data_IF_702131153811
#
_entry.id   IF_702131153811
#
_cell.length_a   1.000
_cell.length_b   1.000
_cell.length_c   1.000
_cell.angle_alpha   90.00
_cell.angle_beta   90.00
_cell.angle_gamma   90.00
#
_symmetry.space_group_name_H-M   'P 1'
#
loop_
_entity.id
_entity.type
_entity.pdbx_description
1 polymer ?
#
# COMPACT_ATOMS: atom_id res chain seq x y z
N UNK A 1 -13.72 -20.74 -4.04
CA UNK A 1 -12.54 -20.00 -3.85
C UNK A 1 -12.71 -18.95 -2.68
N UNK A 2 -11.56 -18.40 -2.39
CA UNK A 2 -11.46 -17.96 -1.35
C UNK A 2 -11.43 -16.01 -2.29
N UNK A 3 -12.35 -14.79 -1.99
CA UNK A 3 -12.61 -13.94 -2.32
C UNK A 3 -11.79 -12.72 -1.33
N UNK A 4 -11.29 -12.69 -0.58
CA UNK A 4 -10.83 -12.10 0.37
C UNK A 4 -11.82 -11.05 0.88
N UNK A 5 -13.37 -11.68 1.50
CA UNK A 5 -13.93 -11.22 1.98
C UNK A 5 -13.55 -11.13 3.45
N UNK A 6 -13.52 -9.91 4.01
CA UNK A 6 -13.01 -9.49 5.21
C UNK A 6 -11.70 -9.18 5.29
N UNK A 7 -10.72 -8.88 4.40
CA UNK A 7 -9.72 -8.95 4.32
C UNK A 7 -9.23 -7.18 4.24
N UNK A 8 -8.32 -6.56 4.06
CA UNK A 8 -8.55 -4.73 4.55
C UNK A 8 -6.57 -4.64 2.88
N UNK A 9 -6.58 -4.67 2.40
CA UNK A 9 -5.33 -4.00 1.80
C UNK A 9 -4.73 -3.19 1.52
N UNK A 10 -3.73 -2.61 1.86
CA UNK A 10 -3.26 -0.98 1.81
C UNK A 10 -2.59 -1.42 0.83
N UNK A 11 -2.91 -0.35 0.28
CA UNK A 11 -2.11 0.30 -1.55
C UNK A 11 -1.58 1.47 -1.36
N UNK A 12 0.20 1.42 -1.06
CA UNK A 12 0.63 2.50 -0.95
C UNK A 12 1.49 2.90 -2.17
N UNK A 13 1.04 3.91 -3.15
CA UNK A 13 1.26 3.81 -4.71
C UNK A 13 1.10 5.27 -5.12
N UNK A 14 0.81 5.26 -6.39
CA UNK A 14 0.77 6.57 -7.31
C UNK A 14 -0.89 7.21 -6.99
N UNK A 15 -1.75 6.88 -5.99
CA UNK A 15 -3.14 6.84 -6.21
C UNK A 15 -3.71 5.65 -6.82
N UNK A 16 -5.01 5.84 -7.26
CA UNK A 16 -6.05 5.51 -7.94
C UNK A 16 -6.84 6.19 -8.58
N UNK A 17 -7.64 5.96 -9.73
CA UNK A 17 -8.88 6.06 -10.29
C UNK A 17 -10.38 6.17 -9.39
N UNK A 18 -10.37 6.41 -7.90
CA UNK A 18 -11.65 5.27 -7.50
C UNK A 18 -12.76 5.92 -8.45
N UNK A 19 -13.33 6.21 -8.88
CA UNK A 19 -14.15 6.25 -9.65
C UNK A 19 -14.78 4.91 -10.59
N UNK A 20 -13.22 4.35 -10.99
CA UNK A 20 -13.43 3.29 -11.72
C UNK A 20 -14.14 1.89 -11.43
N UNK A 21 -15.42 1.26 -12.02
CA UNK A 21 -16.10 0.53 -12.03
C UNK A 21 -15.26 -1.02 -10.93
N UNK A 22 -14.64 -1.47 -10.79
CA UNK A 22 -13.98 -2.15 -10.62
C UNK A 22 -13.84 -1.88 -8.92
N UNK A 23 -14.19 -0.55 -8.69
CA UNK A 23 -13.63 -0.13 -7.16
C UNK A 23 -15.14 0.27 -6.72
N UNK A 24 -16.08 0.16 -7.56
CA UNK A 24 -17.49 0.16 -7.03
C UNK A 24 -17.48 -0.48 -5.18
N UNK A 25 -18.80 0.24 -4.80
CA UNK A 25 -19.18 -0.29 -3.10
C UNK A 25 -19.35 -2.05 -3.13
N UNK A 26 -18.82 -2.73 -2.18
CA UNK A 26 -18.95 -3.84 -1.62
C UNK A 26 -20.47 -4.04 -1.06
N UNK A 27 -21.27 -5.02 -2.00
CA UNK A 27 -22.12 -5.18 -0.72
C UNK A 27 -22.29 -6.08 0.59
N UNK A 28 -23.16 -5.78 1.55
CA UNK A 28 -23.09 -5.79 2.84
C UNK A 28 -22.56 -7.65 2.82
N UNK A 29 -23.22 -8.41 2.10
CA UNK A 29 -22.86 -9.86 2.53
C UNK A 29 -21.49 -10.22 1.69
N UNK A 30 -20.93 -9.21 1.49
CA UNK A 30 -19.15 -9.09 1.00
C UNK A 30 -17.94 -8.78 2.01
N UNK A 31 -19.07 -8.11 3.19
CA UNK A 31 -17.94 -7.43 4.19
C UNK A 31 -18.10 -8.54 5.68
N UNK A 32 -17.35 -8.29 5.98
CA UNK A 32 -16.96 -9.13 7.44
C UNK A 32 -15.82 -8.24 8.29
N UNK A 33 -16.55 -7.79 9.44
CA UNK A 33 -15.77 -6.90 10.35
C UNK A 33 -15.00 -5.79 9.44
N UNK A 34 -15.83 -5.06 8.92
CA UNK A 34 -14.66 -3.83 7.46
C UNK A 34 -14.22 -2.96 8.33
N UNK A 35 -13.71 -1.97 7.76
CA UNK A 35 -13.01 -0.96 8.14
C UNK A 35 -14.65 0.63 7.59
N UNK A 36 -14.97 1.08 8.52
CA UNK A 36 -16.24 1.63 8.18
C UNK A 36 -15.97 3.33 8.25
N UNK A 37 -17.02 3.53 8.10
CA UNK A 37 -16.52 5.46 8.01
C UNK A 37 -16.63 5.75 9.57
N UNK A 38 -17.18 5.27 10.10
CA UNK A 38 -17.34 5.50 12.11
C UNK A 38 -15.59 4.84 12.61
N UNK A 39 -15.59 3.95 12.47
CA UNK A 39 -14.16 3.48 12.71
C UNK A 39 -13.14 4.13 12.52
N UNK A 40 -13.02 5.20 11.09
CA UNK A 40 -12.12 5.68 10.74
C UNK A 40 -12.53 7.60 11.14
N UNK A 41 -13.69 7.76 11.71
CA UNK A 41 -13.74 9.07 12.23
C UNK A 41 -13.10 9.13 13.98
N UNK A 42 -13.69 7.85 14.31
CA UNK A 42 -12.53 7.82 15.63
C UNK A 42 -11.49 7.98 15.84
N UNK A 43 -10.75 7.27 14.86
CA UNK A 43 -9.29 7.00 14.92
C UNK A 43 -8.84 8.34 14.33
N UNK A 44 -9.46 8.95 13.40
CA UNK A 44 -9.02 10.07 12.71
C UNK A 44 -7.12 10.65 13.13
N UNK A 45 -7.72 11.42 14.28
CA UNK A 45 -6.47 12.24 15.04
C UNK A 45 -5.20 11.97 15.74
N UNK A 46 -5.47 9.97 15.56
CA UNK A 46 -4.31 9.56 15.99
C UNK A 46 -3.53 9.28 14.34
N UNK A 47 -4.17 9.22 13.51
CA UNK A 47 -3.63 9.39 12.05
C UNK A 47 -3.01 10.53 11.79
N UNK A 48 -1.40 9.84 11.30
CA UNK A 48 -0.82 11.00 10.68
C UNK A 48 -1.48 12.07 9.74
N UNK A 49 -2.00 11.08 8.76
CA UNK A 49 -2.98 11.72 7.57
C UNK A 49 -4.11 12.52 8.34
N UNK A 50 -4.78 12.67 9.50
CA UNK A 50 -5.14 13.73 10.16
C UNK A 50 -4.85 14.95 11.24
N UNK A 51 -3.16 14.08 11.30
CA UNK A 51 -2.90 14.92 11.77
C UNK A 51 -2.02 16.33 10.82
N UNK A 52 -1.85 16.15 9.70
CA UNK A 52 -1.52 16.19 8.88
C UNK A 52 -2.83 17.53 8.07
N UNK A 53 -3.92 17.22 8.17
CA UNK A 53 -5.02 17.44 7.59
C UNK A 53 -5.66 17.56 8.69
N UNK A 54 -6.20 18.78 9.82
CA UNK A 54 -6.91 19.06 10.89
C UNK A 54 -8.36 18.96 10.15
N UNK A 55 -8.81 19.08 8.71
CA UNK A 55 -9.84 19.62 8.54
C UNK A 55 -10.75 18.30 8.88
N UNK A 56 -12.24 18.63 8.45
CA UNK A 56 -13.65 17.23 8.45
C UNK A 56 -12.68 15.92 7.41
N UNK A 57 -12.80 14.58 8.60
CA UNK A 57 -12.70 13.84 7.83
C UNK A 57 -13.17 13.32 6.20
N UNK A 58 -12.66 12.96 4.70
CA UNK A 58 -13.16 12.51 3.64
C UNK A 58 -12.66 11.44 3.33
N UNK A 59 -11.40 10.90 4.02
CA UNK A 59 -10.93 9.69 3.61
C UNK A 59 -12.16 8.43 3.34
N UNK A 60 -13.00 8.37 4.13
CA UNK A 60 -13.78 7.45 3.47
C UNK A 60 -14.52 7.30 2.30
N UNK A 61 -14.27 7.10 1.05
CA UNK A 61 -15.50 7.10 0.10
C UNK A 61 -15.92 6.04 -0.24
N UNK A 62 -16.41 4.82 -0.23
CA UNK A 62 -16.97 3.49 -0.03
C UNK A 62 -16.71 2.22 0.66
N UNK A 63 -17.71 1.57 0.86
CA UNK A 63 -17.35 0.04 1.09
C UNK A 63 -15.83 -0.59 0.99
N UNK A 64 -15.71 -0.27 -0.26
CA UNK A 64 -14.18 -0.76 -1.17
C UNK A 64 -13.17 -0.25 -1.28
N UNK A 65 -13.31 1.23 -0.68
CA UNK A 65 -12.33 2.23 -0.89
C UNK A 65 -12.72 2.68 0.84
N UNK A 66 -12.61 2.31 2.10
CA UNK A 66 -13.13 2.87 2.93
C UNK A 66 -12.03 3.71 3.70
N UNK A 67 -10.95 3.89 2.84
CA UNK A 67 -9.43 4.96 3.13
C UNK A 67 -9.05 5.45 2.25
N UNK A 68 -9.10 6.58 1.85
CA UNK A 68 -8.56 7.39 0.86
C UNK A 68 -7.22 8.58 1.02
N UNK A 69 -6.06 8.58 1.07
CA UNK A 69 -5.57 9.77 1.71
C UNK A 69 -4.10 9.76 0.62
N UNK A 70 -3.82 11.08 0.48
CA UNK A 70 -2.86 11.39 -0.47
C UNK A 70 -1.96 12.00 0.30
N UNK A 71 -0.99 11.44 1.21
CA UNK A 71 0.20 11.67 1.83
C UNK A 71 1.25 12.77 1.38
N UNK A 72 0.97 12.96 -0.05
CA UNK A 72 2.15 13.48 -0.66
C UNK A 72 2.06 15.17 -0.51
N UNK A 73 0.40 15.36 -0.62
CA UNK A 73 -0.23 16.74 -0.65
C UNK A 73 -0.87 17.21 0.14
N UNK A 74 -0.94 15.97 1.33
CA UNK A 74 -1.65 16.48 2.62
C UNK A 74 -3.18 16.34 2.87
N UNK A 75 -4.01 15.47 1.55
CA UNK A 75 -4.96 16.08 1.06
C UNK A 75 -5.91 14.79 1.13
N UNK A 76 -7.36 14.91 0.37
CA UNK A 76 -8.23 13.53 0.27
C UNK A 76 -8.33 13.41 -1.50
N UNK A 77 -7.38 13.92 -2.90
CA UNK A 77 -7.83 13.71 -3.74
C UNK A 77 -6.33 12.66 -4.12
N UNK A 78 -6.60 11.47 -4.40
CA UNK A 78 -5.64 10.29 -4.91
C UNK A 78 -5.91 9.65 -6.40
N UNK A 79 -6.48 11.24 -6.86
CA UNK A 79 -6.32 10.69 -8.53
C UNK A 79 -4.72 10.40 -9.24
N UNK A 80 -4.77 9.92 -9.35
CA UNK A 80 -3.44 9.48 -10.65
C UNK A 80 -3.14 10.26 -11.12
N UNK A 81 -3.65 11.53 -11.65
CA UNK A 81 -3.74 12.70 -12.40
C UNK A 81 -2.74 13.41 -11.67
N UNK A 82 -2.19 13.80 -10.56
CA UNK A 82 -1.16 14.39 -9.63
C UNK A 82 0.06 13.80 -9.80
N UNK A 83 0.31 12.39 -9.66
CA UNK A 83 1.52 11.57 -9.79
C UNK A 83 1.50 11.61 -11.39
N UNK A 84 0.86 11.46 -12.29
CA UNK A 84 0.77 11.60 -13.65
C UNK A 84 1.62 9.65 -14.09
N UNK A 85 0.09 9.28 -13.43
CA UNK A 85 0.66 7.67 -13.52
C UNK A 85 -0.38 7.25 -13.23
N UNK A 86 -1.02 5.53 -13.97
CA UNK A 86 -1.75 5.26 -13.85
C UNK A 86 -1.70 3.79 -12.93
N UNK A 87 -0.22 3.51 -12.29
CA UNK A 87 0.58 2.73 -12.08
C UNK A 87 -0.30 2.07 -10.66
N UNK A 88 -0.95 2.87 -9.55
CA UNK A 88 -1.73 2.49 -8.55
C UNK A 88 -2.79 2.13 -8.47
N UNK A 89 -3.43 2.65 -10.20
CA UNK A 89 -4.89 2.10 -10.38
C UNK A 89 -5.06 0.52 -10.81
N UNK A 90 -3.59 0.26 -11.55
CA UNK A 90 -3.63 -1.15 -11.96
C UNK A 90 -3.45 -2.15 -10.99
N UNK A 91 -2.07 -1.80 -9.98
CA UNK A 91 -1.64 -2.39 -8.58
C UNK A 91 -2.94 -2.70 -8.08
N UNK A 92 -4.03 -2.03 -7.58
CA UNK A 92 -5.41 -2.23 -6.90
C UNK A 92 -5.86 -2.72 -7.59
N UNK A 93 -5.97 -2.74 -8.54
CA UNK A 93 -6.46 -3.81 -9.39
C UNK A 93 -6.60 -5.40 -9.98
N UNK A 94 -5.29 -5.60 -9.74
CA UNK A 94 -4.82 -6.70 -9.43
C UNK A 94 -5.15 -7.47 -8.33
N UNK A 95 -4.67 -6.36 -7.02
CA UNK A 95 -5.09 -7.07 -5.71
C UNK A 95 -6.45 -7.61 -5.94
N UNK A 96 -7.06 -6.44 -6.10
CA UNK A 96 -8.71 -6.31 -5.18
C UNK A 96 -9.95 -5.76 -6.39
N UNK A 97 -9.22 -5.95 -7.74
CA UNK A 97 -10.31 -5.64 -8.89
C UNK A 97 -12.09 -6.44 -8.15
N UNK A 98 -12.98 -5.72 -8.04
CA UNK A 98 -14.74 -6.34 -7.99
C UNK A 98 -14.28 -7.22 -9.48
N UNK A 99 -15.14 -8.20 -8.96
CA UNK A 99 -15.95 -9.01 -10.37
C UNK A 99 -16.77 -8.06 -11.21
N UNK A 100 -16.78 -7.67 -12.50
CA UNK A 100 -17.93 -7.29 -13.40
C UNK A 100 -18.46 -8.18 -14.19
N UNK A 101 -19.69 -8.40 -14.28
CA UNK A 101 -20.52 -9.04 -14.91
C UNK A 101 -20.07 -8.88 -16.53
N UNK A 102 -19.74 -9.70 -17.60
CA UNK A 102 -19.22 -9.96 -18.62
C UNK A 102 -17.34 -9.33 -18.94
N UNK A 103 -16.86 -8.92 -17.87
CA UNK A 103 -15.63 -8.42 -17.80
C UNK A 103 -14.76 -9.55 -17.49
N UNK A 104 -13.93 -9.94 -17.64
CA UNK A 104 -12.45 -10.64 -17.94
C UNK A 104 -11.67 -10.16 -16.66
N UNK A 105 -11.61 -8.99 -16.28
CA UNK A 105 -10.46 -8.30 -15.38
C UNK A 105 -11.57 -8.64 -14.20
N UNK A 106 -10.36 -8.76 -13.05
CA UNK A 106 -11.05 -9.46 -11.58
C UNK A 106 -9.77 -9.52 -11.12
N UNK A 107 -9.80 -8.73 -9.82
CA UNK A 107 -8.74 -8.80 -8.91
C UNK A 107 -8.44 -10.32 -8.12
N UNK A 108 -7.24 -10.52 -7.10
CA UNK A 108 -6.95 -11.62 -6.73
C UNK A 108 -7.94 -11.80 -5.59
N UNK A 109 -8.14 -11.15 -5.00
CA UNK A 109 -9.02 -10.74 -3.80
C UNK A 109 -10.38 -9.64 -4.05
N UNK A 110 -11.44 -10.23 -4.77
CA UNK A 110 -12.23 -9.28 -5.30
C UNK A 110 -13.26 -8.47 -4.26
N UNK A 111 -13.31 -9.27 -3.18
CA UNK A 111 -14.15 -9.59 -1.94
C UNK A 111 -13.62 -8.48 -0.91
N UNK A 112 -12.33 -8.13 -0.80
CA UNK A 112 -11.73 -7.26 0.49
C UNK A 112 -11.77 -5.98 -0.20
N UNK A 113 -11.47 -4.93 1.36
CA UNK A 113 -11.54 -3.59 1.09
C UNK A 113 -10.22 -3.24 0.48
N UNK A 114 -9.73 -2.08 0.43
CA UNK A 114 -8.32 -1.55 -0.32
C UNK A 114 -8.54 -0.17 0.38
N UNK A 115 -7.44 0.40 1.04
CA UNK A 115 -6.49 1.08 2.21
C UNK A 115 -6.11 1.59 0.87
N UNK A 116 -6.27 2.84 0.19
CA UNK A 116 -5.48 3.52 -0.87
C UNK A 116 -4.51 4.71 -0.21
N UNK A 117 -3.38 4.35 -0.07
CA UNK A 117 -2.68 5.52 0.25
C UNK A 117 -1.74 6.63 -0.99
N UNK A 118 -1.87 6.85 -1.56
CA UNK A 118 -0.83 7.50 -2.59
C UNK A 118 0.03 8.46 -1.40
N UNK A 119 1.15 7.85 -2.05
CA UNK A 119 2.63 8.69 -1.29
C UNK A 119 3.88 8.64 -2.96
N UNK A 120 3.51 8.79 -4.10
CA UNK A 120 4.08 9.48 -4.98
C UNK A 120 3.64 11.05 -4.94
N UNK A 121 4.99 11.57 -5.09
CA UNK A 121 4.46 13.34 -5.76
C UNK A 121 4.34 13.33 -6.87
N UNK A 122 3.85 14.48 -7.55
CA UNK A 122 4.06 15.13 -9.47
C UNK A 122 5.67 14.95 -9.43
N UNK A 123 5.78 14.13 -10.91
CA UNK A 123 7.16 14.11 -11.29
C UNK A 123 7.36 12.62 -10.68
N UNK A 124 6.98 11.86 -9.82
CA UNK A 124 7.53 10.84 -10.24
C UNK A 124 7.78 9.75 -8.58
N UNK A 125 8.70 10.86 -7.70
CA UNK A 125 9.08 10.44 -6.63
C UNK A 125 8.36 10.48 -5.23
N UNK A 126 8.87 9.60 -4.47
CA UNK A 126 7.83 9.31 -3.14
C UNK A 126 9.12 9.36 -2.16
N UNK A 127 8.88 10.34 -1.08
CA UNK A 127 9.33 10.76 -0.11
C UNK A 127 9.68 9.27 1.21
N UNK A 128 10.73 8.92 1.91
CA UNK A 128 10.68 8.37 2.82
C UNK A 128 9.54 8.97 3.82
N UNK A 129 9.40 9.94 4.76
CA UNK A 129 8.90 10.25 5.32
C UNK A 129 7.40 10.11 4.75
N UNK A 130 7.05 10.36 3.76
CA UNK A 130 5.27 10.49 3.66
C UNK A 130 5.24 8.80 3.57
N UNK A 131 6.39 7.48 2.97
CA UNK A 131 5.98 6.32 2.99
C UNK A 131 5.95 6.08 4.52
N UNK A 132 6.64 6.31 5.26
CA UNK A 132 6.39 5.85 6.89
C UNK A 132 5.34 6.37 7.36
N UNK A 133 4.77 7.46 7.04
CA UNK A 133 3.31 8.38 7.73
C UNK A 133 2.37 7.36 7.52
N UNK A 134 2.40 7.16 6.03
CA UNK A 134 1.05 6.12 5.81
C UNK A 134 1.92 4.59 6.04
N UNK A 135 2.05 3.93 6.10
CA UNK A 135 3.11 2.90 6.91
C UNK A 135 2.60 2.73 8.69
N UNK A 136 2.58 3.62 9.22
CA UNK A 136 2.01 3.77 10.75
C UNK A 136 0.52 3.66 10.61
N UNK A 137 0.19 4.45 9.38
CA UNK A 137 -1.53 4.45 9.80
C UNK A 137 -2.14 3.23 9.38
N UNK A 138 -1.67 2.29 8.53
CA UNK A 138 -1.59 0.98 8.00
C UNK A 138 -1.92 0.07 9.35
N UNK A 139 -0.92 0.45 10.34
CA UNK A 139 -1.31 -0.14 11.72
C UNK A 139 -2.08 -0.08 12.09
N UNK A 140 -2.22 1.41 12.73
CA UNK A 140 -3.41 2.14 13.27
C UNK A 140 -4.57 1.86 12.55
N UNK A 141 -4.72 1.61 11.10
CA UNK A 141 -6.27 0.81 10.52
C UNK A 141 -6.06 -0.50 10.55
N UNK A 142 -5.66 -1.02 11.32
CA UNK A 142 -5.04 -2.60 11.48
C UNK A 142 -5.58 -3.54 9.77
N UNK A 143 -4.92 -3.00 8.80
CA UNK A 143 -4.79 -3.63 7.79
C UNK A 143 -4.21 -5.03 8.04
N UNK A 144 -4.41 -5.73 7.35
CA UNK A 144 -4.10 -7.32 6.60
C UNK A 144 -2.53 -7.50 5.92
N UNK A 145 -2.72 -6.88 5.30
CA UNK A 145 -1.47 -6.68 4.22
C UNK A 145 -1.48 -5.20 3.28
N UNK A 146 -0.09 -4.54 3.33
CA UNK A 146 0.37 -3.31 2.91
C UNK A 146 1.22 -3.69 2.04
N UNK A 147 0.78 -3.51 0.33
CA UNK A 147 1.51 -3.58 -0.93
C UNK A 147 2.26 -2.39 -1.31
N UNK A 148 4.16 -2.48 -1.30
CA UNK A 148 4.75 -1.80 -2.00
C UNK A 148 5.57 -1.99 -3.46
N UNK A 149 4.54 -1.71 -3.96
CA UNK A 149 5.19 -1.71 -5.73
C UNK A 149 6.09 -0.89 -5.96
N UNK A 150 7.17 -0.55 -5.56
CA UNK A 150 7.91 0.98 -5.91
C UNK A 150 9.09 0.00 -4.96
N UNK A 151 10.37 1.19 -5.19
CA UNK A 151 11.79 1.00 -4.62
C UNK A 151 12.68 2.09 -5.50
N UNK A 152 13.71 1.77 -4.93
CA UNK A 152 14.77 2.93 -5.20
C UNK A 152 16.07 1.48 -5.43
N UNK A 153 16.78 2.51 -5.85
CA UNK A 153 18.32 1.74 -6.16
C UNK A 153 19.08 1.63 -4.62
N UNK A 154 18.80 2.27 -4.12
CA UNK A 154 19.73 2.18 -2.57
C UNK A 154 18.82 2.36 -1.35
N UNK A 155 18.95 1.18 -0.65
CA UNK A 155 18.46 1.52 0.70
C UNK A 155 19.04 1.62 2.27
N UNK A 156 18.45 1.90 3.18
CA UNK A 156 19.09 2.24 4.01
C UNK A 156 18.88 1.06 5.51
N UNK A 157 19.94 0.91 6.54
CA UNK A 157 19.97 -0.20 7.09
C UNK A 157 19.92 0.90 8.70
N UNK A 158 19.88 1.44 8.65
CA UNK A 158 20.33 2.11 10.41
C UNK A 158 20.12 3.66 10.37
N UNK A 159 18.70 3.54 9.63
CA UNK A 159 18.03 5.07 9.93
C UNK A 159 16.96 4.80 11.41
N UNK A 160 17.03 5.44 12.53
CA UNK A 160 16.62 4.80 13.78
C UNK A 160 14.72 4.82 13.32
N UNK A 161 14.43 5.74 12.80
CA UNK A 161 12.57 6.12 12.64
C UNK A 161 12.38 5.31 11.48
N UNK A 162 12.77 4.83 10.63
CA UNK A 162 12.38 3.65 9.81
C UNK A 162 12.56 2.48 9.99
N UNK A 163 13.58 2.36 11.21
CA UNK A 163 13.87 0.87 11.88
C UNK A 163 12.74 0.63 13.27
N UNK A 164 11.99 1.83 13.67
CA UNK A 164 11.14 2.09 14.62
C UNK A 164 9.74 2.05 14.19
N UNK A 165 9.49 2.27 12.66
CA UNK A 165 8.22 1.99 11.94
C UNK A 165 8.58 0.10 11.40
N UNK A 166 9.70 0.03 10.94
CA UNK A 166 9.45 -1.47 10.82
C UNK A 166 9.02 -2.28 12.02
N UNK A 167 9.90 -2.10 13.24
CA UNK A 167 9.86 -3.36 14.32
C UNK A 167 8.06 -3.30 14.77
N UNK A 168 7.28 -1.50 14.50
CA UNK A 168 5.66 -1.70 14.98
C UNK A 168 5.20 -2.89 13.66
N UNK A 169 5.49 -2.95 12.67
CA UNK A 169 5.29 -4.23 11.87
C UNK A 169 5.37 -5.45 11.90
N UNK A 170 6.44 -5.58 12.79
CA UNK A 170 7.12 -6.86 12.98
C UNK A 170 6.17 -7.39 14.07
N UNK A 171 5.83 -6.50 14.96
CA UNK A 171 4.80 -6.77 15.97
C UNK A 171 3.42 -6.69 15.76
N UNK A 172 2.97 -6.42 14.68
CA UNK A 172 1.64 -6.43 14.05
C UNK A 172 1.72 -8.01 13.38
N UNK A 173 0.19 -8.73 12.83
CA UNK A 173 0.45 -9.39 11.99
C UNK A 173 0.29 -9.11 10.63
N UNK A 174 0.92 -7.73 10.29
CA UNK A 174 0.26 -7.35 9.27
C UNK A 174 1.48 -8.11 8.34
N UNK A 175 0.74 -8.66 7.09
CA UNK A 175 2.08 -8.56 6.19
C UNK A 175 2.23 -7.89 4.89
N UNK A 176 3.95 -7.69 4.76
CA UNK A 176 4.05 -6.55 4.08
C UNK A 176 5.16 -7.18 2.87
N UNK A 177 4.05 -6.87 1.37
CA UNK A 177 4.76 -7.21 -0.06
C UNK A 177 5.47 -6.33 -0.71
N UNK A 178 6.51 -6.44 -1.13
CA UNK A 178 7.20 -5.60 -1.38
C UNK A 178 7.74 -5.92 -3.11
N UNK A 179 8.04 -5.29 -3.60
CA UNK A 179 8.35 -5.45 -5.44
C UNK A 179 9.82 -5.48 -5.67
N UNK A 180 10.26 -6.30 -5.95
CA UNK A 180 11.66 -7.17 -5.96
C UNK A 180 12.18 -5.89 -7.10
N UNK A 181 11.76 -5.02 -7.66
CA UNK A 181 12.68 -4.01 -8.97
C UNK A 181 12.46 -5.01 -10.20
N UNK A 182 12.65 -3.94 -11.15
CA UNK A 182 12.67 -4.21 -12.43
C UNK A 182 14.23 -4.30 -13.60
N UNK A 183 15.20 -4.17 -12.80
CA UNK A 183 16.40 -3.64 -13.19
C UNK A 183 17.49 -5.02 -13.39
N UNK A 184 16.56 -6.21 -14.02
CA UNK A 184 17.50 -7.69 -14.33
C UNK A 184 18.81 -7.23 -14.80
N UNK A 185 19.12 -6.31 -15.54
CA UNK A 185 20.05 -6.68 -16.53
C UNK A 185 21.36 -5.69 -15.47
N UNK A 186 20.84 -5.32 -14.25
CA UNK A 186 21.88 -4.08 -13.05
C UNK A 186 22.00 -4.81 -12.36
N UNK A 187 23.58 -5.75 -12.04
CA UNK A 187 23.84 -6.24 -10.62
C UNK A 187 23.57 -5.41 -9.94
N UNK A 188 23.33 -4.16 -9.62
CA UNK A 188 22.95 -3.42 -8.58
C UNK A 188 21.50 -3.36 -8.19
N UNK A 189 20.57 -3.21 -9.59
CA UNK A 189 19.34 -3.41 -9.27
C UNK A 189 18.29 -3.89 -8.29
N UNK A 190 18.68 -5.31 -8.89
CA UNK A 190 18.15 -6.28 -8.42
C UNK A 190 18.50 -6.27 -6.83
N UNK A 191 20.03 -6.23 -6.26
CA UNK A 191 19.86 -6.20 -4.98
C UNK A 191 19.64 -5.24 -4.55
N UNK A 192 19.33 -4.01 -4.74
CA UNK A 192 18.83 -3.04 -4.54
C UNK A 192 17.20 -2.56 -4.45
N UNK A 193 16.53 -3.56 -5.51
CA UNK A 193 15.29 -3.45 -5.48
C UNK A 193 14.37 -4.29 -4.51
N UNK A 194 15.47 -4.86 -3.03
CA UNK A 194 14.68 -4.94 -2.16
C UNK A 194 14.98 -3.96 -1.08
N UNK A 195 15.53 -2.95 -1.78
CA UNK A 195 16.28 -1.94 -0.09
C UNK A 195 14.95 -1.03 0.39
N UNK A 196 13.25 -1.11 -0.07
CA UNK A 196 11.99 -1.36 0.63
C UNK A 196 12.10 -1.84 1.87
N UNK A 197 12.74 -3.15 1.81
CA UNK A 197 12.77 -4.17 2.73
C UNK A 197 13.40 -3.85 3.81
N UNK A 198 12.82 -3.42 4.90
CA UNK A 198 14.06 -3.24 6.18
C UNK A 198 13.41 -4.12 7.11
N UNK A 199 12.39 -5.21 6.40
CA UNK A 199 12.62 -6.32 7.23
C UNK A 199 14.19 -7.00 7.16
N UNK A 200 14.54 -8.36 8.31
CA UNK A 200 15.88 -8.86 8.15
C UNK A 200 15.56 -10.21 6.63
N UNK A 201 16.45 -9.89 6.70
CA UNK A 201 16.34 -11.09 5.20
C UNK A 201 16.53 -12.87 6.29
N UNK A 202 15.35 -13.28 5.74
CA UNK A 202 15.34 -14.78 6.24
C UNK A 202 16.94 -15.98 6.59
N UNK A 203 17.53 -15.55 5.64
CA UNK A 203 18.93 -16.31 5.39
C UNK A 203 19.76 -16.07 6.17
N UNK A 204 20.16 -14.61 5.75
CA UNK A 204 21.36 -13.74 6.80
C UNK A 204 21.12 -13.13 8.03
N UNK A 205 19.37 -13.04 8.07
CA UNK A 205 19.00 -12.14 9.10
C UNK A 205 19.50 -10.31 9.23
N UNK A 206 20.18 -9.88 7.92
CA UNK A 206 20.65 -8.56 8.07
C UNK A 206 19.67 -7.57 7.51
N UNK A 207 19.31 -6.46 7.67
CA UNK A 207 18.26 -5.78 7.18
C UNK A 207 18.89 -5.49 6.05
N UNK A 208 18.00 -4.96 4.94
CA UNK A 208 18.32 -4.17 3.73
C UNK A 208 19.30 -5.26 2.69
N UNK A 209 19.24 -6.53 2.65
CA UNK A 209 20.07 -7.59 1.73
C UNK A 209 18.82 -8.34 1.20
N UNK A 210 18.40 -8.49 0.12
CA UNK A 210 17.88 -9.78 -0.76
C UNK A 210 17.83 -10.81 0.15
N UNK A 211 16.35 -11.46 0.16
CA UNK A 211 16.74 -12.90 0.35
C UNK A 211 16.61 -13.81 -1.05
N UNK A 212 17.03 -15.27 -0.51
CA UNK A 212 16.73 -16.43 -1.53
C UNK A 212 15.42 -15.90 -2.58
N UNK A 213 14.71 -15.38 -1.75
CA UNK A 213 13.36 -15.65 -2.30
C UNK A 213 12.54 -14.48 -3.67
N UNK A 214 13.99 -13.59 -3.39
CA UNK A 214 13.41 -12.36 -4.24
C UNK A 214 14.62 -12.74 -5.28
N UNK A 215 12.99 -12.36 -6.37
CA UNK A 215 13.65 -12.52 -8.03
C UNK A 215 15.64 -11.29 -8.19
N UNK A 216 16.54 -12.39 -8.73
CA UNK A 216 17.76 -12.10 -9.06
C UNK A 216 17.87 -11.93 -10.67
N UNK A 217 18.36 -11.07 -10.87
CA UNK A 217 18.99 -10.71 -12.38
C UNK A 217 20.13 -12.15 -12.40
N UNK A 218 20.51 -12.16 -11.79
CA UNK A 218 22.13 -13.46 -11.45
C UNK A 218 20.96 -14.91 -11.97
N UNK A 219 19.79 -15.45 -11.62
CA UNK A 219 19.09 -15.77 -11.92
C UNK A 219 18.20 -16.53 -12.48
N UNK A 220 18.42 -15.53 -13.64
CA UNK A 220 17.68 -15.64 -15.03
C UNK A 220 18.86 -16.00 -16.25
#
# INVERSE_FOLDING_TARGET
GYGGKGMRIAILDTGILVTHPNFAALPDDKLDDPITRQSVDDIWYTLNAGKSTPKLNRSYYNTKLPFIFNYATADFDVSNTYAGSDHGTHVAGIAAANKIEGSKAVGVAPDAQLVVMQVFQSGGGAGWATILAAMEDCVRLEVDTVNLSLGAAAGFTDVPTMMETMNKFLESDIQIIIAAGNDTNNAYGNRWGMNMSLLPNPDTGLVGTPSTYSARSEDT
#
